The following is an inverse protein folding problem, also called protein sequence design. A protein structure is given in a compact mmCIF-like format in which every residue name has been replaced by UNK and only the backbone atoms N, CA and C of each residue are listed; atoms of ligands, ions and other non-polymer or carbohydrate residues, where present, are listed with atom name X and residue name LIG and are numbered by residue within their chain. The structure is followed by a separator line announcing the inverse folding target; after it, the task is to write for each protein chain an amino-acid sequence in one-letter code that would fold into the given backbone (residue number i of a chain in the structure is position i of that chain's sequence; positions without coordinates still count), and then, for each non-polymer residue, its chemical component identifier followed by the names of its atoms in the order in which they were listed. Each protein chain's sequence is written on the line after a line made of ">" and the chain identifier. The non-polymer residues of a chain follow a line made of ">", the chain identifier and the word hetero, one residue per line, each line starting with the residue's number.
data_IF_195734760144
#
_entry.id   IF_195734760144
#
_cell.length_a   1.000
_cell.length_b   1.000
_cell.length_c   1.000
_cell.angle_alpha   90.00
_cell.angle_beta   90.00
_cell.angle_gamma   90.00
#
_symmetry.space_group_name_H-M   'P 1'
#
loop_
_entity.id
_entity.type
_entity.pdbx_description
1 polymer ?
#
# COMPACT_ATOMS: atom_id res chain seq x y z
N UNK A 1 27.24 2.15 -6.53
CA UNK A 1 26.47 2.89 -5.01
C UNK A 1 24.70 2.28 -5.28
N UNK A 2 24.38 1.17 -4.27
CA UNK A 2 23.64 0.55 -4.11
C UNK A 2 22.32 1.26 -3.52
N UNK A 3 20.98 2.09 -4.53
CA UNK A 3 20.43 2.84 -4.48
C UNK A 3 19.44 1.91 -3.74
N UNK A 4 18.95 3.36 -2.56
CA UNK A 4 18.34 2.61 -1.59
C UNK A 4 17.20 4.23 -1.60
N UNK A 5 16.11 3.68 -1.13
CA UNK A 5 14.92 4.26 -0.76
C UNK A 5 13.88 4.04 0.31
N UNK A 6 13.41 4.88 1.08
CA UNK A 6 12.42 4.93 2.25
C UNK A 6 11.96 5.64 1.90
N UNK A 7 10.16 5.02 2.52
CA UNK A 7 8.90 5.77 2.59
C UNK A 7 7.88 4.95 3.42
N UNK A 8 7.58 5.94 4.48
CA UNK A 8 6.49 5.79 5.77
C UNK A 8 5.12 5.56 5.33
N UNK A 9 4.70 4.90 5.07
CA UNK A 9 2.83 4.95 4.98
C UNK A 9 1.85 4.74 6.45
N UNK A 10 0.69 5.49 6.33
CA UNK A 10 -0.02 5.29 7.50
C UNK A 10 -1.04 4.90 6.94
N UNK A 11 -1.70 4.15 8.42
CA UNK A 11 -2.98 3.22 8.22
C UNK A 11 -4.40 3.72 8.32
N UNK A 12 -5.14 3.35 7.45
CA UNK A 12 -6.54 4.12 7.15
C UNK A 12 -7.39 3.23 7.96
N UNK A 13 -8.62 4.01 8.46
CA UNK A 13 -9.67 2.98 8.95
C UNK A 13 -11.37 3.68 8.27
N UNK A 14 -11.99 2.65 7.54
CA UNK A 14 -13.24 2.92 6.56
C UNK A 14 -14.35 3.38 7.30
N UNK A 15 -14.65 4.27 6.75
CA UNK A 15 -15.91 4.80 7.53
C UNK A 15 -17.10 4.75 6.42
N UNK A 16 -16.65 4.41 5.42
CA UNK A 16 -17.57 3.92 4.55
C UNK A 16 -16.64 2.62 3.89
N UNK A 17 -17.05 1.77 3.89
CA UNK A 17 -16.91 0.00 4.00
C UNK A 17 -16.36 0.13 2.32
N UNK A 18 -14.86 -0.46 1.91
CA UNK A 18 -14.64 -1.42 1.20
C UNK A 18 -14.97 -2.45 0.95
N UNK A 19 -16.38 -3.34 0.85
CA UNK A 19 -16.74 -4.99 0.46
C UNK A 19 -17.55 -5.35 -0.42
N UNK A 20 -16.78 -6.27 -0.82
CA UNK A 20 -17.20 -6.99 -2.23
C UNK A 20 -16.48 -6.19 -3.16
N UNK A 21 -16.14 -6.99 -4.57
CA UNK A 21 -15.73 -6.66 -5.43
C UNK A 21 -16.46 -7.34 -6.96
N UNK A 22 -16.62 -5.85 -7.56
CA UNK A 22 -16.91 -6.15 -9.27
C UNK A 22 -15.78 -6.94 -9.83
N UNK A 23 -14.80 -6.31 -9.86
CA UNK A 23 -13.42 -7.81 -10.61
C UNK A 23 -12.79 -8.16 -9.53
N UNK A 24 -12.38 -9.59 -9.31
CA UNK A 24 -11.75 -9.93 -8.23
C UNK A 24 -9.99 -10.48 -8.51
N UNK A 25 -9.89 -10.35 -9.91
CA UNK A 25 -8.89 -10.19 -10.86
C UNK A 25 -8.21 -8.98 -11.05
N UNK A 26 -8.44 -7.86 -10.96
CA UNK A 26 -8.23 -6.22 -10.97
C UNK A 26 -8.52 -6.13 -8.88
N UNK A 27 -9.20 -6.67 -8.58
CA UNK A 27 -9.50 -6.12 -6.99
C UNK A 27 -10.67 -4.65 -7.46
N UNK A 28 -11.24 -4.25 -8.45
CA UNK A 28 -12.09 -3.33 -8.78
C UNK A 28 -13.33 -3.20 -7.63
N UNK A 29 -13.43 -2.09 -6.50
CA UNK A 29 -14.66 -2.53 -5.80
C UNK A 29 -15.77 -2.71 -6.42
N UNK A 30 -16.95 -3.44 -5.69
CA UNK A 30 -18.34 -3.46 -5.79
C UNK A 30 -19.05 -1.49 -5.66
N UNK A 31 -18.47 -0.86 -4.56
CA UNK A 31 -18.79 0.13 -4.27
C UNK A 31 -17.69 1.22 -3.94
N UNK A 32 -18.38 2.84 -4.25
CA UNK A 32 -17.23 3.48 -3.48
C UNK A 32 -16.84 3.71 -1.97
N UNK A 33 -15.72 3.81 -1.66
CA UNK A 33 -15.37 4.02 -0.21
C UNK A 33 -14.81 4.84 0.52
N UNK A 34 -15.21 5.32 1.46
CA UNK A 34 -13.97 6.70 2.17
C UNK A 34 -13.42 6.02 3.73
N UNK A 35 -12.50 6.61 3.68
CA UNK A 35 -11.53 6.22 5.01
C UNK A 35 -11.35 7.72 5.56
N UNK A 36 -10.40 7.24 6.99
CA UNK A 36 -9.74 8.22 7.88
C UNK A 36 -8.47 7.76 7.57
N UNK A 37 -7.24 8.96 7.23
CA UNK A 37 -5.45 8.28 7.57
C UNK A 37 -5.48 8.33 9.21
N UNK A 38 -4.68 7.34 9.87
CA UNK A 38 -4.13 7.92 11.49
C UNK A 38 -2.95 7.96 11.46
N UNK A 39 -2.92 8.93 12.36
CA UNK A 39 -1.59 9.84 12.19
C UNK A 39 -0.62 8.67 12.78
N UNK A 40 -0.69 8.16 14.37
CA UNK A 40 0.05 7.18 14.77
C UNK A 40 0.76 5.85 14.49
N UNK A 41 -0.62 5.20 13.44
CA UNK A 41 -0.21 3.79 13.11
C UNK A 41 0.39 4.02 11.47
N UNK A 42 1.60 3.41 11.63
CA UNK A 42 2.35 3.76 9.97
C UNK A 42 3.06 2.47 9.89
N UNK A 43 3.50 1.84 8.85
CA UNK A 43 4.60 1.09 8.30
C UNK A 43 5.52 1.94 7.39
N UNK A 44 6.95 1.02 7.60
CA UNK A 44 7.86 2.17 7.49
C UNK A 44 8.75 0.68 6.97
N UNK A 45 9.07 1.73 5.15
CA UNK A 45 9.91 0.62 4.13
C UNK A 45 10.84 1.10 3.53
N UNK A 46 12.11 0.11 3.43
CA UNK A 46 13.39 0.42 3.12
C UNK A 46 13.22 -0.67 1.77
N UNK A 47 13.75 0.22 0.57
CA UNK A 47 14.28 -0.69 -0.30
C UNK A 47 15.42 -0.41 -0.81
N UNK A 48 16.28 -1.61 -1.64
CA UNK A 48 17.41 -1.20 -1.75
C UNK A 48 17.85 -2.14 -2.93
N UNK A 49 18.20 -1.94 -4.02
CA UNK A 49 18.60 -2.56 -5.38
C UNK A 49 19.70 -2.75 -5.04
N UNK A 50 20.41 -4.06 -5.60
CA UNK A 50 21.78 -5.08 -5.60
C UNK A 50 21.84 -5.22 -6.76
N UNK A 51 23.11 -4.82 -7.08
CA UNK A 51 23.33 -4.70 -8.50
C UNK A 51 23.72 -6.53 -9.11
N UNK A 52 24.00 -7.48 -7.70
CA UNK A 52 24.06 -8.45 -7.71
C UNK A 52 22.89 -9.69 -8.56
N UNK A 53 21.39 -8.96 -8.23
CA UNK A 53 20.02 -9.46 -8.53
C UNK A 53 19.91 -8.93 -9.97
N UNK A 54 19.17 -9.81 -10.67
CA UNK A 54 18.88 -9.72 -12.19
C UNK A 54 17.30 -9.62 -12.15
N UNK A 55 16.71 -9.52 -11.14
CA UNK A 55 15.59 -9.34 -10.98
C UNK A 55 14.47 -8.99 -9.81
N UNK A 56 13.49 -7.98 -9.62
CA UNK A 56 13.03 -7.91 -8.27
C UNK A 56 12.66 -9.71 -7.06
#
# INVERSE_FOLDING_TARGET
>A
MNSQSKATARANIALIKYWGKADSSMNIPAAGSISITLDALCSETVVSFKESLSAD
#
